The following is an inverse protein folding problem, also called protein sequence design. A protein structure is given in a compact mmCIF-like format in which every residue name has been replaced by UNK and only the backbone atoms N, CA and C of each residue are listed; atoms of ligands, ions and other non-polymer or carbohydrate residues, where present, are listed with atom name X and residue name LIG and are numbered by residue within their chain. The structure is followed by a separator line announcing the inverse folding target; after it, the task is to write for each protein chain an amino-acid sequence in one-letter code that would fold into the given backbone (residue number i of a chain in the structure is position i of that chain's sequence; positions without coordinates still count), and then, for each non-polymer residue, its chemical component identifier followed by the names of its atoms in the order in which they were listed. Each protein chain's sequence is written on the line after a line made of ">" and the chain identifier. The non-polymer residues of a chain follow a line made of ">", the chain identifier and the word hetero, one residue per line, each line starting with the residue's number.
data_IF_394200056127
#
_entry.id   IF_394200056127
#
_cell.length_a   1.000
_cell.length_b   1.000
_cell.length_c   1.000
_cell.angle_alpha   90.00
_cell.angle_beta   90.00
_cell.angle_gamma   90.00
#
_symmetry.space_group_name_H-M   'P 1'
#
loop_
_entity.id
_entity.type
_entity.pdbx_description
1 polymer ?
#
# COMPACT_ATOMS: atom_id res chain seq x y z
N UNK A 1 14.84 -13.38 34.11
CA UNK A 1 15.36 -12.74 32.43
C UNK A 1 14.71 -12.14 31.55
N UNK A 2 14.24 -10.92 32.21
CA UNK A 2 13.31 -10.52 31.75
C UNK A 2 13.59 -9.12 30.63
N UNK A 3 13.15 -9.46 29.34
CA UNK A 3 13.10 -8.56 28.07
C UNK A 3 12.10 -7.77 28.22
N UNK A 4 11.90 -6.92 29.05
CA UNK A 4 11.09 -5.81 28.79
C UNK A 4 10.52 -5.53 27.45
N UNK A 5 9.41 -5.65 27.57
CA UNK A 5 8.37 -5.56 26.55
C UNK A 5 7.66 -3.78 26.56
N UNK A 6 8.82 -3.09 26.71
CA UNK A 6 7.95 -1.54 26.61
C UNK A 6 8.39 -0.46 25.32
N UNK A 7 7.59 0.17 24.48
CA UNK A 7 7.69 1.48 24.76
C UNK A 7 8.28 1.86 23.42
N UNK A 8 8.17 2.12 22.19
CA UNK A 8 8.06 3.34 21.26
C UNK A 8 7.74 2.90 20.43
N UNK A 9 6.29 2.63 20.05
CA UNK A 9 5.19 3.11 19.38
C UNK A 9 4.90 4.44 19.04
N UNK A 10 5.59 5.28 18.36
CA UNK A 10 5.01 7.08 18.30
C UNK A 10 3.80 6.66 17.92
N UNK A 11 2.68 7.43 18.44
CA UNK A 11 1.39 7.10 18.65
C UNK A 11 0.94 8.68 17.27
N UNK A 12 1.40 8.54 16.01
CA UNK A 12 1.26 9.42 14.86
C UNK A 12 -0.38 9.09 14.62
N UNK A 13 -1.34 9.31 15.17
CA UNK A 13 -2.67 9.68 15.17
C UNK A 13 -2.79 10.52 13.65
N UNK A 14 -2.93 9.77 12.56
CA UNK A 14 -3.62 11.10 11.55
C UNK A 14 -4.95 10.90 11.65
N UNK A 15 -5.43 11.37 12.85
CA UNK A 15 -6.28 12.08 12.77
C UNK A 15 -6.62 13.33 12.07
N UNK A 16 -7.75 13.47 11.05
CA UNK A 16 -7.88 15.12 10.43
C UNK A 16 -7.35 15.13 9.10
N UNK A 17 -7.87 14.55 8.08
CA UNK A 17 -8.19 15.06 6.81
C UNK A 17 -9.54 14.52 6.30
N UNK A 18 -10.85 14.40 7.20
CA UNK A 18 -12.30 14.94 6.49
C UNK A 18 -12.51 15.66 7.02
N UNK A 19 -12.94 16.98 6.07
CA UNK A 19 -14.12 17.78 5.58
C UNK A 19 -13.78 19.22 4.79
N UNK A 20 -13.58 18.49 3.63
CA UNK A 20 -13.56 19.43 2.13
C UNK A 20 -14.56 19.05 0.99
N UNK A 21 -15.29 18.21 0.70
CA UNK A 21 -16.49 17.96 -0.30
C UNK A 21 -18.03 17.78 0.30
N UNK A 22 -17.93 18.08 0.94
CA UNK A 22 -19.74 17.90 1.65
C UNK A 22 -20.91 19.08 1.04
N UNK A 23 -20.04 20.09 0.31
CA UNK A 23 -21.47 21.45 0.08
C UNK A 23 -21.91 21.40 -1.37
N UNK A 24 -21.53 19.99 -2.29
CA UNK A 24 -22.22 20.17 -3.38
C UNK A 24 -22.96 18.77 -3.96
N UNK A 25 -22.90 17.85 -2.83
CA UNK A 25 -23.57 16.61 -3.19
C UNK A 25 -24.51 17.07 -2.28
N UNK A 26 -25.01 17.82 -1.37
CA UNK A 26 -26.29 17.23 -0.76
C UNK A 26 -27.69 18.41 -1.95
N UNK A 27 -27.08 18.84 -2.60
CA UNK A 27 -28.01 18.96 -4.27
C UNK A 27 -28.17 18.51 -4.84
N UNK A 28 -27.44 17.41 -5.44
CA UNK A 28 -27.80 16.62 -6.44
C UNK A 28 -27.41 15.25 -6.12
N UNK A 29 -28.97 14.46 -5.47
CA UNK A 29 -29.24 13.36 -5.18
C UNK A 29 -28.29 12.43 -4.54
N UNK A 30 -29.49 11.51 -3.64
CA UNK A 30 -29.01 9.90 -3.19
C UNK A 30 -28.13 9.39 -3.88
N UNK A 31 -26.98 8.79 -3.10
CA UNK A 31 -25.99 8.21 -4.06
C UNK A 31 -26.52 6.90 -4.05
N UNK A 32 -26.43 6.04 -5.43
CA UNK A 32 -26.30 4.45 -4.73
C UNK A 32 -24.58 4.16 -4.47
N UNK A 33 -24.67 2.90 -3.78
CA UNK A 33 -23.86 2.31 -3.03
C UNK A 33 -22.14 2.32 -4.31
N UNK A 34 -21.84 3.68 -4.40
CA UNK A 34 -20.69 3.35 -5.09
C UNK A 34 -19.28 3.11 -4.60
N UNK A 35 -18.77 2.23 -5.39
CA UNK A 35 -17.33 1.59 -4.60
C UNK A 35 -16.75 2.57 -4.99
N UNK A 36 -16.34 3.25 -3.32
CA UNK A 36 -15.27 4.07 -3.62
C UNK A 36 -13.33 3.89 -3.61
N UNK A 37 -13.66 3.51 -4.89
CA UNK A 37 -12.50 3.28 -5.62
C UNK A 37 -10.95 4.30 -4.99
N UNK A 38 -11.69 5.46 -4.65
CA UNK A 38 -10.24 6.64 -4.00
C UNK A 38 -10.23 5.90 -2.98
N UNK A 39 -10.97 5.43 -2.20
CA UNK A 39 -10.79 5.26 -0.96
C UNK A 39 -10.22 3.90 -0.65
N UNK A 40 -10.68 2.81 -1.45
CA UNK A 40 -9.89 1.77 -1.30
C UNK A 40 -8.14 1.72 -1.98
N UNK A 41 -8.28 2.29 -2.96
CA UNK A 41 -6.48 2.90 -3.19
C UNK A 41 -5.52 3.46 -2.58
N UNK A 42 -6.37 4.27 -1.13
CA UNK A 42 -5.99 5.17 0.05
C UNK A 42 -5.55 4.12 0.55
N UNK A 43 -5.88 3.00 1.09
CA UNK A 43 -6.12 2.19 2.25
C UNK A 43 -5.20 1.35 1.88
N UNK A 44 -4.78 0.96 0.67
CA UNK A 44 -4.14 -0.28 0.13
C UNK A 44 -2.48 0.66 0.37
N UNK A 45 -2.34 2.16 -0.39
CA UNK A 45 -1.26 2.71 -0.08
C UNK A 45 -0.92 3.05 1.63
N UNK A 46 -1.68 3.15 2.70
CA UNK A 46 -1.50 3.02 3.31
C UNK A 46 -1.28 1.62 4.40
N UNK A 47 -1.12 0.73 3.54
CA UNK A 47 -1.31 -0.90 4.58
C UNK A 47 0.52 -0.97 3.85
N UNK A 48 0.85 -0.06 2.75
CA UNK A 48 2.37 -0.22 1.71
C UNK A 48 2.86 0.46 2.63
N UNK A 49 2.70 1.71 2.83
CA UNK A 49 3.62 2.55 3.52
C UNK A 49 3.97 2.62 5.01
N UNK A 50 3.02 1.14 5.74
CA UNK A 50 3.00 0.69 7.05
C UNK A 50 4.20 -0.12 6.83
N UNK A 51 3.80 -1.04 6.25
CA UNK A 51 4.75 -1.95 6.38
C UNK A 51 6.64 -1.56 5.81
N UNK A 52 6.65 -0.30 5.00
CA UNK A 52 8.09 0.05 5.00
C UNK A 52 8.37 0.69 6.02
N UNK A 53 7.76 1.31 7.17
CA UNK A 53 7.90 2.23 8.43
C UNK A 53 8.43 1.32 9.34
N UNK A 54 7.80 0.31 9.26
CA UNK A 54 8.63 -0.84 10.69
C UNK A 54 10.12 -0.96 9.64
N UNK A 55 10.69 -0.84 8.83
CA UNK A 55 12.06 -0.98 8.42
C UNK A 55 13.07 -0.25 8.19
N UNK A 56 14.59 -0.19 8.82
CA UNK A 56 14.93 0.40 9.20
C UNK A 56 15.89 1.18 7.65
N UNK A 57 15.92 2.18 7.74
CA UNK A 57 16.56 3.36 6.35
C UNK A 57 17.27 3.04 5.98
N UNK A 58 16.80 2.37 4.41
CA UNK A 58 17.77 2.17 2.94
C UNK A 58 17.23 2.76 2.04
N UNK A 59 18.49 2.94 1.07
CA UNK A 59 18.33 3.37 -0.02
C UNK A 59 16.81 3.31 -0.84
N UNK A 60 17.54 1.64 -1.17
CA UNK A 60 15.98 0.88 -1.17
C UNK A 60 14.88 1.54 -0.78
N UNK A 61 14.42 1.43 0.57
CA UNK A 61 13.00 1.43 1.00
C UNK A 61 12.89 2.87 0.97
N UNK A 62 13.61 3.88 1.33
CA UNK A 62 13.43 5.12 0.83
C UNK A 62 12.55 5.45 -0.35
N UNK A 63 13.36 4.96 -1.70
CA UNK A 63 12.66 5.08 -3.07
C UNK A 63 11.47 4.61 -3.01
N UNK A 64 11.23 3.19 -2.33
CA UNK A 64 9.87 2.33 -2.89
C UNK A 64 8.76 3.44 -2.04
N UNK A 65 8.98 3.83 -0.82
CA UNK A 65 8.06 4.79 0.08
C UNK A 65 7.69 6.02 -0.67
N UNK A 66 8.69 6.54 -1.68
CA UNK A 66 8.49 7.57 -2.61
C UNK A 66 7.62 7.66 -3.89
N UNK A 67 7.89 6.67 -4.40
CA UNK A 67 6.85 5.92 -5.38
C UNK A 67 5.65 5.27 -4.36
N UNK A 68 5.56 4.73 -3.65
CA UNK A 68 4.18 4.32 -3.23
C UNK A 68 3.11 5.96 -2.43
N UNK A 69 3.67 6.63 -2.31
CA UNK A 69 3.07 8.44 -1.90
C UNK A 69 2.77 8.72 -2.97
N UNK A 70 3.45 8.28 -3.95
CA UNK A 70 3.37 9.30 -5.43
C UNK A 70 2.39 8.56 -6.28
N UNK A 71 2.14 7.87 -6.47
CA UNK A 71 1.43 6.41 -7.17
C UNK A 71 -0.32 6.74 -7.08
N UNK A 72 -0.91 7.09 -8.48
CA UNK A 72 -1.99 7.81 -7.89
C UNK A 72 -3.05 6.72 -8.47
N UNK A 73 -2.92 5.80 -9.21
CA UNK A 73 -3.33 4.72 -9.86
C UNK A 73 -3.49 3.18 -9.09
N UNK A 74 -4.37 2.01 -9.35
CA UNK A 74 -4.02 1.40 -8.51
C UNK A 74 -3.02 0.38 -9.19
N UNK A 75 -3.48 0.05 -10.65
CA UNK A 75 -1.90 -0.65 -11.07
C UNK A 75 -0.96 -0.44 -10.57
N UNK A 76 -0.75 0.94 -10.76
CA UNK A 76 1.11 1.62 -10.05
C UNK A 76 0.96 0.84 -8.78
N UNK A 77 0.19 0.72 -7.92
CA UNK A 77 -0.05 0.05 -6.36
C UNK A 77 0.28 -1.27 -6.89
N UNK A 78 -0.07 -1.74 -7.77
CA UNK A 78 0.07 -3.20 -7.76
C UNK A 78 1.31 -3.99 -8.32
N UNK A 79 2.17 -3.12 -9.34
CA UNK A 79 3.02 -3.24 -9.70
C UNK A 79 4.37 -2.82 -8.60
N UNK A 80 4.19 -1.91 -7.74
CA UNK A 80 4.84 -1.85 -6.65
C UNK A 80 4.99 -2.66 -5.67
N UNK A 81 3.79 -3.45 -5.27
CA UNK A 81 4.09 -5.06 -4.48
C UNK A 81 5.16 -5.42 -4.68
N UNK A 82 5.63 -5.88 -5.58
CA UNK A 82 6.88 -6.61 -5.90
C UNK A 82 8.00 -5.71 -5.21
N UNK A 83 7.95 -4.42 -5.75
CA UNK A 83 9.29 -3.76 -4.83
C UNK A 83 9.20 -3.67 -3.61
N UNK A 84 8.13 -3.50 -3.18
CA UNK A 84 7.95 -3.93 -1.33
C UNK A 84 8.32 -5.03 -0.97
N UNK A 85 7.63 -5.97 -1.69
CA UNK A 85 8.60 -7.34 -1.01
C UNK A 85 9.60 -7.90 -1.15
N UNK A 86 10.49 -6.95 -2.66
CA UNK A 86 12.24 -6.96 -2.20
C UNK A 86 13.11 -6.16 -1.55
N UNK A 87 12.09 -4.99 -1.10
CA UNK A 87 12.35 -4.25 -0.24
C UNK A 87 12.61 -4.39 1.77
N UNK A 88 11.40 -5.16 1.62
CA UNK A 88 10.97 -6.21 2.90
C UNK A 88 11.90 -7.51 2.90
N UNK A 89 12.29 -8.16 1.62
CA UNK A 89 13.29 -9.34 2.09
C UNK A 89 14.73 -8.85 2.24
N UNK A 90 14.69 -7.26 2.55
CA UNK A 90 16.67 -7.14 2.56
C UNK A 90 16.11 -7.49 4.39
N UNK A 91 15.56 -7.09 4.83
CA UNK A 91 15.12 -7.15 6.08
C UNK A 91 15.07 -8.45 7.22
N UNK A 92 13.76 -8.68 6.61
CA UNK A 92 13.13 -10.44 7.33
C UNK A 92 13.27 -11.52 6.22
N UNK A 93 14.02 -11.09 5.32
CA UNK A 93 13.87 -12.67 4.69
C UNK A 93 12.56 -12.65 3.41
N UNK A 94 12.61 -13.57 2.32
CA UNK A 94 11.82 -13.10 1.15
C UNK A 94 10.27 -13.97 1.74
N UNK A 95 10.48 -14.92 2.50
CA UNK A 95 9.15 -15.78 3.20
C UNK A 95 8.87 -14.67 3.92
N UNK A 96 8.92 -14.52 4.87
CA UNK A 96 8.56 -13.40 5.50
C UNK A 96 7.70 -11.98 4.50
N UNK A 97 8.57 -11.73 4.27
CA UNK A 97 8.24 -10.77 3.42
C UNK A 97 6.91 -10.90 2.06
N UNK A 98 6.76 -11.65 1.68
CA UNK A 98 5.75 -12.45 1.03
C UNK A 98 4.85 -12.40 2.46
N UNK A 99 4.61 -13.31 3.39
CA UNK A 99 3.25 -13.54 3.99
C UNK A 99 3.02 -11.74 4.65
N UNK A 100 4.02 -10.90 4.80
CA UNK A 100 3.68 -9.77 5.29
C UNK A 100 2.42 -8.53 4.27
N UNK A 101 2.92 -9.24 2.59
CA UNK A 101 2.45 -8.59 1.54
C UNK A 101 1.31 -9.29 0.97
N UNK A 102 0.97 -10.65 1.14
CA UNK A 102 0.04 -11.46 0.87
C UNK A 102 -1.88 -10.67 1.22
N UNK A 103 -1.44 -9.90 2.22
CA UNK A 103 -2.75 -9.82 3.36
C UNK A 103 -3.38 -8.36 1.95
N UNK A 104 -2.18 -7.27 1.71
CA UNK A 104 -2.16 -6.28 1.11
C UNK A 104 -2.44 -6.14 -0.51
N UNK A 105 -2.17 -7.61 -0.86
CA UNK A 105 -2.17 -8.40 -2.39
C UNK A 105 -4.13 -8.87 -2.26
N UNK A 106 -4.74 -8.73 -1.65
CA UNK A 106 -5.65 -9.36 -1.38
C UNK A 106 -6.77 -8.16 -1.36
N UNK A 107 -5.93 -6.96 -0.96
CA UNK A 107 -7.12 -5.65 -1.10
C UNK A 107 -7.30 -5.02 -2.74
N UNK A 108 -6.15 -5.69 -3.61
CA UNK A 108 -6.89 -5.45 -4.89
C UNK A 108 -7.67 -5.84 -5.53
N UNK A 109 -8.17 -7.36 -5.09
CA UNK A 109 -9.65 -8.18 -5.26
C UNK A 109 -10.40 -7.11 -5.69
N UNK A 110 -11.01 -7.01 -7.31
CA UNK A 110 -12.21 -6.91 -7.85
C UNK A 110 -11.84 -5.05 -7.88
N UNK A 111 -10.37 -4.65 -7.78
CA UNK A 111 -10.31 -3.59 -8.24
C UNK A 111 -9.09 -3.78 -9.68
N UNK A 112 -8.47 -4.82 -9.70
CA UNK A 112 -7.84 -4.71 -11.04
C UNK A 112 -8.08 -6.18 -11.74
N UNK A 113 -8.31 -6.29 -12.99
CA UNK A 113 -9.02 -7.16 -13.82
C UNK A 113 -7.93 -8.24 -13.80
N UNK A 114 -9.01 -9.92 -13.56
CA UNK A 114 -8.49 -11.05 -12.71
C UNK A 114 -7.37 -11.41 -13.73
N UNK A 115 -7.22 -11.03 -15.01
CA UNK A 115 -5.45 -11.59 -15.64
C UNK A 115 -4.63 -11.15 -15.10
N UNK A 116 -4.25 -10.25 -13.66
CA UNK A 116 -3.46 -9.96 -13.21
C UNK A 116 -3.02 -10.50 -11.68
N UNK A 117 -4.31 -11.32 -11.37
CA UNK A 117 -4.26 -11.78 -10.37
C UNK A 117 -3.50 -13.49 -10.82
N UNK A 118 -4.00 -13.85 -11.82
CA UNK A 118 -4.05 -15.08 -12.40
C UNK A 118 -2.34 -15.39 -13.25
N UNK A 119 -1.60 -14.18 -12.82
CA UNK A 119 -0.14 -14.92 -13.33
C UNK A 119 0.67 -13.81 -12.84
N UNK A 120 2.46 -14.52 -12.79
CA UNK A 120 3.27 -12.96 -12.79
C UNK A 120 3.03 -11.75 -13.54
N UNK A 121 2.72 -10.59 -13.17
CA UNK A 121 2.59 -9.70 -13.78
C UNK A 121 3.94 -9.23 -13.95
N UNK A 122 3.17 -8.65 -16.00
CA UNK A 122 4.69 -8.14 -16.39
C UNK A 122 5.24 -7.30 -15.76
N UNK A 123 6.95 -7.66 -15.84
CA UNK A 123 7.52 -6.50 -14.97
C UNK A 123 8.68 -5.68 -15.62
N UNK A 124 8.02 -4.19 -15.54
CA UNK A 124 8.71 -3.46 -16.38
C UNK A 124 10.03 -3.13 -16.19
N UNK A 125 10.68 -4.15 -15.26
CA UNK A 125 12.43 -3.96 -15.14
C UNK A 125 12.98 -4.51 -16.02
N UNK A 126 12.90 -5.50 -16.86
CA UNK A 126 13.49 -6.05 -17.77
C UNK A 126 13.16 -5.55 -19.16
N UNK A 127 13.42 -4.19 -19.53
CA UNK A 127 12.99 -3.99 -20.91
C UNK A 127 14.68 -3.21 -21.17
N UNK A 128 15.69 -2.89 -20.59
CA UNK A 128 16.41 -1.68 -20.15
C UNK A 128 17.83 -2.71 -19.91
N UNK A 129 17.63 -4.23 -20.82
CA UNK A 129 19.43 -4.72 -19.86
C UNK A 129 19.32 -5.06 -21.81
#
# INVERSE_FOLDING_TARGET
>A
MDFEFTALVCPYMFKTLSRFTSSFAALLSEPPIEIDVVGRLEHIRIAMLYQLAMMDDSAHCSYVWLCVVRAREIQALWFLRSDLVSALANSVGEQAAREKVDPITEMFRGLIPKQYLDGPGPNPRNRAR
#
